data_IF_315682498885
#
_entry.id   IF_315682498885
#
_cell.length_a   1.000
_cell.length_b   1.000
_cell.length_c   1.000
_cell.angle_alpha   90.00
_cell.angle_beta   90.00
_cell.angle_gamma   90.00
#
_symmetry.space_group_name_H-M   'P 1'
#
loop_
_entity.id
_entity.type
_entity.pdbx_description
1 polymer ?
#
# COMPACT_ATOMS: atom_id res chain seq x y z
N UNK A 1 -18.64 10.85 10.23
CA UNK A 1 -18.63 9.39 10.63
C UNK A 1 -17.35 8.86 9.81
N UNK A 2 -16.31 8.12 11.26
CA UNK A 2 -14.92 7.70 10.77
C UNK A 2 -15.61 6.32 9.70
N UNK A 3 -14.76 5.38 9.54
CA UNK A 3 -14.90 4.05 9.13
C UNK A 3 -15.66 3.18 9.84
N UNK A 4 -16.19 2.10 9.65
CA UNK A 4 -17.25 1.34 10.30
C UNK A 4 -16.26 -0.08 9.87
N UNK A 5 -14.99 -0.77 11.82
CA UNK A 5 -14.48 -1.81 11.18
C UNK A 5 -15.85 -3.26 11.16
N UNK A 6 -15.29 -3.94 9.95
CA UNK A 6 -16.21 -5.77 10.19
C UNK A 6 -15.94 -6.40 10.86
N UNK A 7 -16.85 -6.83 11.59
CA UNK A 7 -16.65 -7.93 12.36
C UNK A 7 -15.51 -7.72 13.89
N UNK A 8 -15.03 -8.50 14.19
CA UNK A 8 -14.37 -8.53 15.34
C UNK A 8 -13.12 -9.59 15.23
N UNK A 9 -12.72 -9.89 14.17
CA UNK A 9 -11.70 -10.87 13.56
C UNK A 9 -10.81 -10.36 12.01
N UNK A 10 -9.76 -10.81 11.77
CA UNK A 10 -9.26 -10.25 10.19
C UNK A 10 -10.65 -11.32 9.56
N UNK A 11 -10.61 -10.44 8.28
CA UNK A 11 -11.42 -11.14 7.38
C UNK A 11 -10.21 -12.37 6.36
N UNK A 12 -8.74 -11.91 6.06
CA UNK A 12 -8.20 -12.72 5.62
C UNK A 12 -6.66 -12.75 6.67
N UNK A 13 -6.19 -13.82 6.56
CA UNK A 13 -5.30 -14.48 7.19
C UNK A 13 -5.69 -14.72 8.86
N UNK A 14 -4.58 -15.93 9.11
CA UNK A 14 -5.24 -17.10 10.77
C UNK A 14 -3.82 -17.65 10.83
N UNK A 15 -3.99 -18.47 11.53
CA UNK A 15 -2.14 -19.12 12.49
C UNK A 15 -1.99 -20.20 11.27
N UNK A 16 -2.90 -20.73 10.87
CA UNK A 16 -2.06 -21.79 9.39
C UNK A 16 -1.14 -20.64 8.19
N UNK A 17 -1.80 -19.35 7.93
CA UNK A 17 -1.36 -18.84 7.06
C UNK A 17 -0.46 -18.08 7.66
N UNK A 18 -0.09 -17.99 8.76
CA UNK A 18 0.82 -16.92 9.80
C UNK A 18 0.55 -15.52 9.03
N UNK A 19 1.63 -14.36 9.40
CA UNK A 19 1.53 -13.28 8.74
C UNK A 19 1.33 -13.17 7.44
N UNK A 20 0.15 -12.32 7.14
CA UNK A 20 -0.05 -12.12 5.74
C UNK A 20 -0.38 -10.53 5.78
N UNK A 21 0.13 -9.65 4.88
CA UNK A 21 0.73 -8.40 5.42
C UNK A 21 0.70 -6.97 4.05
N UNK A 22 0.44 -6.01 3.92
CA UNK A 22 0.54 -4.85 3.00
C UNK A 22 -0.23 -5.64 1.88
N UNK A 23 -1.41 -5.95 1.83
CA UNK A 23 -2.54 -6.22 1.04
C UNK A 23 -2.64 -5.08 0.09
N UNK A 24 -3.02 -5.24 -1.31
CA UNK A 24 -3.27 -4.03 -1.89
C UNK A 24 -4.40 -5.24 -3.00
N UNK A 25 -5.58 -4.28 -2.95
CA UNK A 25 -6.73 -4.53 -3.36
C UNK A 25 -7.37 -4.04 -4.27
N UNK A 26 -7.97 -4.80 -5.88
CA UNK A 26 -8.49 -3.73 -6.90
C UNK A 26 -9.50 -4.36 -7.73
N UNK A 27 -10.20 -4.19 -8.63
CA UNK A 27 -11.50 -5.19 -9.30
C UNK A 27 -10.29 -5.69 -10.28
N UNK A 28 -10.72 -7.15 -10.74
CA UNK A 28 -10.35 -7.67 -11.80
C UNK A 28 -10.96 -8.60 -12.25
N UNK A 29 -11.32 -8.46 -13.65
CA UNK A 29 -12.48 -8.89 -14.28
C UNK A 29 -13.84 -9.25 -13.42
N UNK A 30 -14.54 -8.37 -12.35
CA UNK A 30 -15.39 -8.12 -12.02
C UNK A 30 -15.21 -8.76 -10.53
N UNK A 31 -13.85 -9.52 -10.15
CA UNK A 31 -14.04 -9.65 -8.61
C UNK A 31 -12.98 -9.21 -7.99
N UNK A 32 -13.03 -8.76 -6.68
CA UNK A 32 -11.93 -8.33 -5.76
C UNK A 32 -10.94 -9.05 -6.11
N UNK A 33 -9.30 -8.38 -6.18
CA UNK A 33 -8.42 -9.29 -6.41
C UNK A 33 -7.19 -8.86 -4.96
N UNK A 34 -6.67 -9.55 -4.44
CA UNK A 34 -5.75 -9.31 -3.30
C UNK A 34 -4.58 -9.46 -3.42
N UNK A 35 -3.57 -8.31 -4.34
CA UNK A 35 -2.03 -9.19 -4.23
C UNK A 35 -1.54 -8.33 -2.94
N UNK A 36 -1.02 -9.50 -2.54
CA UNK A 36 -0.12 -9.12 -0.81
C UNK A 36 0.95 -9.49 -0.57
N UNK A 37 1.63 -9.66 0.66
CA UNK A 37 2.80 -10.11 0.99
C UNK A 37 2.75 -11.05 2.23
N UNK A 38 3.42 -12.24 2.04
CA UNK A 38 3.32 -13.87 2.36
C UNK A 38 4.87 -14.21 3.51
N UNK A 39 4.19 -13.39 4.38
CA UNK A 39 6.11 -13.27 5.66
C UNK A 39 6.62 -14.68 5.40
N UNK A 40 6.09 -16.02 5.71
CA UNK A 40 6.26 -17.00 6.04
C UNK A 40 6.80 -17.78 4.73
N UNK A 41 6.39 -17.16 3.51
CA UNK A 41 6.62 -17.84 1.98
C UNK A 41 8.24 -17.06 1.44
N UNK A 42 8.26 -15.79 2.17
CA UNK A 42 9.47 -14.73 1.38
C UNK A 42 8.56 -14.45 -0.21
N UNK A 43 7.36 -13.83 -0.27
CA UNK A 43 6.71 -14.17 -1.13
C UNK A 43 5.83 -13.00 -1.68
N UNK A 44 5.38 -12.88 -2.66
CA UNK A 44 4.18 -11.70 -2.86
C UNK A 44 3.05 -12.92 -3.72
N UNK A 45 2.13 -12.73 -2.95
CA UNK A 45 0.61 -13.99 -3.50
C UNK A 45 -0.36 -12.88 -3.89
N UNK A 46 -1.26 -13.71 -4.62
CA UNK A 46 -2.44 -13.29 -4.73
C UNK A 46 -3.46 -14.36 -3.95
N UNK A 47 -5.06 -13.52 -3.87
CA UNK A 47 -6.28 -14.22 -3.40
C UNK A 47 -7.60 -13.36 -4.09
N UNK A 48 -8.51 -14.09 -4.43
CA UNK A 48 -9.66 -13.70 -5.11
C UNK A 48 -10.87 -13.99 -3.86
N UNK A 49 -11.46 -12.73 -4.23
CA UNK A 49 -13.57 -12.54 -3.72
C UNK A 49 -14.23 -11.95 -4.17
N UNK A 50 -15.76 -12.42 -4.33
CA UNK A 50 -16.47 -12.05 -5.13
C UNK A 50 -16.99 -10.95 -4.16
N UNK A 51 -17.43 -10.36 -2.71
CA UNK A 51 -17.57 -9.82 -1.92
C UNK A 51 -16.68 -8.67 -1.06
N UNK A 52 -15.72 -8.93 -1.21
CA UNK A 52 -14.50 -8.40 -0.43
C UNK A 52 -13.36 -8.79 0.96
N UNK A 53 -14.66 -9.63 1.71
CA UNK A 53 -14.60 -10.46 2.55
C UNK A 53 -14.57 -11.70 2.95
N UNK A 54 -14.94 -12.75 1.82
CA UNK A 54 -14.37 -13.99 2.31
C UNK A 54 -13.49 -14.13 0.87
N UNK A 55 -11.87 -14.86 1.23
CA UNK A 55 -10.89 -14.70 0.50
C UNK A 55 -10.89 -16.18 0.08
N UNK A 56 -10.34 -16.51 -1.06
CA UNK A 56 -9.87 -17.74 -1.79
C UNK A 56 -8.67 -18.04 -1.59
N UNK A 57 -8.41 -19.53 -1.46
CA UNK A 57 -7.03 -19.93 -0.96
C UNK A 57 -5.82 -19.18 -1.79
N UNK A 58 -4.85 -18.77 -1.44
CA UNK A 58 -3.90 -17.72 -2.06
C UNK A 58 -2.78 -18.74 -2.45
N UNK A 59 -2.21 -18.03 -3.54
CA UNK A 59 -1.20 -18.58 -4.98
C UNK A 59 0.70 -17.63 -4.56
N UNK A 60 1.14 -18.29 -4.60
CA UNK A 60 2.29 -17.45 -4.61
C UNK A 60 2.13 -17.46 -6.39
N UNK A 61 2.81 -15.54 -6.17
CA UNK A 61 2.77 -14.91 -7.58
C UNK A 61 4.65 -14.57 -7.75
N UNK A 62 4.93 -14.12 -6.60
CA UNK A 62 6.70 -14.16 -6.97
C UNK A 62 7.67 -14.96 -5.92
N UNK A 63 8.18 -15.28 -5.52
CA UNK A 63 8.62 -15.64 -4.29
C UNK A 63 10.83 -15.16 -4.87
N UNK A 64 10.90 -14.75 -3.26
CA UNK A 64 12.29 -14.10 -3.54
C UNK A 64 13.52 -14.85 -4.42
N UNK A 65 14.25 -14.14 -4.54
CA UNK A 65 15.56 -14.79 -5.58
C UNK A 65 16.61 -13.99 -4.77
N UNK A 66 17.09 -14.85 -3.92
CA UNK A 66 18.78 -14.52 -3.21
C UNK A 66 20.11 -14.58 -4.59
N UNK A 67 19.53 -15.18 -5.27
CA UNK A 67 20.86 -14.31 -6.55
C UNK A 67 21.20 -13.30 -6.73
N UNK A 68 20.31 -12.46 -7.06
CA UNK A 68 19.86 -10.91 -6.95
C UNK A 68 20.80 -10.03 -5.91
N UNK A 69 20.60 -11.22 -4.63
CA UNK A 69 21.54 -10.05 -3.66
C UNK A 69 20.78 -8.82 -3.14
N UNK A 70 19.97 -8.58 -3.46
CA UNK A 70 18.57 -7.65 -2.69
C UNK A 70 17.25 -8.08 -2.58
N UNK A 71 16.85 -9.46 -2.76
CA UNK A 71 15.65 -10.05 -2.27
C UNK A 71 15.96 -10.91 -1.51
N UNK A 72 16.31 -10.41 -0.13
CA UNK A 72 16.13 -11.60 0.94
C UNK A 72 15.03 -12.06 1.31
N UNK A 73 14.29 -10.58 1.38
CA UNK A 73 12.81 -10.78 1.66
C UNK A 73 12.00 -9.70 0.64
N UNK A 74 10.72 -10.64 0.03
CA UNK A 74 10.40 -10.10 -0.87
C UNK A 74 8.46 -9.26 -0.34
N UNK A 75 8.53 -8.40 -0.67
CA UNK A 75 7.03 -7.80 -0.29
C UNK A 75 6.65 -6.74 -0.99
N UNK A 76 5.58 -5.72 -0.28
CA UNK A 76 5.08 -4.38 -0.80
C UNK A 76 4.82 -4.53 -2.15
N UNK A 77 3.89 -5.15 -2.68
CA UNK A 77 3.40 -5.03 -3.82
C UNK A 77 2.42 -4.04 -4.47
N UNK A 78 2.62 -3.69 -5.79
CA UNK A 78 1.06 -3.06 -6.58
C UNK A 78 1.31 -3.95 -7.75
N UNK A 79 0.02 -4.23 -8.12
CA UNK A 79 -0.41 -4.59 -9.48
C UNK A 79 -1.11 -4.26 -10.42
N UNK A 80 -0.70 -3.56 -11.56
CA UNK A 80 -2.10 -2.92 -12.51
C UNK A 80 -1.78 -4.06 -13.44
N UNK A 81 -2.84 -4.29 -14.37
CA UNK A 81 -3.27 -4.69 -15.81
C UNK A 81 -3.36 -3.24 -16.84
N UNK A 82 -2.40 -3.45 -18.20
CA UNK A 82 -2.34 -2.34 -18.82
C UNK A 82 -2.50 -3.30 -20.03
N UNK A 83 -3.22 -3.20 -20.80
CA UNK A 83 -3.47 -3.83 -22.33
C UNK A 83 -4.09 -5.66 -21.39
N UNK A 84 -3.21 -6.36 -22.04
CA UNK A 84 -3.07 -7.77 -21.76
C UNK A 84 -1.92 -8.26 -20.60
N UNK A 85 -1.25 -7.40 -20.04
CA UNK A 85 0.21 -7.88 -19.18
C UNK A 85 -0.27 -7.03 -17.83
N UNK A 86 0.09 -8.08 -17.17
CA UNK A 86 -0.15 -7.59 -15.84
C UNK A 86 1.41 -7.41 -15.41
N UNK A 87 1.20 -6.05 -14.36
CA UNK A 87 2.57 -5.36 -14.33
C UNK A 87 2.36 -5.35 -12.73
N UNK A 88 3.68 -6.05 -12.00
CA UNK A 88 3.95 -5.59 -10.62
C UNK A 88 5.17 -4.80 -10.44
N UNK A 89 5.39 -4.16 -9.53
CA UNK A 89 6.13 -3.23 -8.68
C UNK A 89 6.21 -4.08 -7.34
N UNK A 90 7.46 -4.23 -6.77
CA UNK A 90 7.27 -4.98 -5.46
C UNK A 90 9.21 -4.16 -4.39
N UNK A 91 8.91 -4.29 -3.46
CA UNK A 91 10.13 -4.13 -2.44
C UNK A 91 10.91 -5.27 -2.28
N UNK A 92 11.78 -5.86 -2.78
CA UNK A 92 13.04 -6.06 -2.32
C UNK A 92 13.92 -5.59 -0.88
N UNK A 93 14.27 -6.69 -0.18
CA UNK A 93 15.21 -6.17 1.20
C UNK A 93 16.27 -7.29 1.29
N UNK A 94 17.11 -6.82 1.74
CA UNK A 94 18.27 -7.23 1.94
C UNK A 94 19.33 -6.48 2.87
N UNK A 95 20.24 -6.81 3.88
CA UNK A 95 21.24 -5.66 3.99
C UNK A 95 20.64 -4.74 4.69
N UNK A 96 19.74 -4.74 5.19
CA UNK A 96 19.36 -3.11 5.73
C UNK A 96 18.99 -1.83 4.79
N UNK A 97 18.91 -2.49 3.41
CA UNK A 97 17.94 -1.93 2.55
C UNK A 97 16.78 -2.18 1.79
N UNK A 98 16.28 -1.02 1.33
CA UNK A 98 14.90 -1.64 0.49
C UNK A 98 15.10 -0.84 -0.80
N UNK A 99 14.94 -1.80 -1.82
CA UNK A 99 14.28 -1.29 -3.12
C UNK A 99 13.28 -1.76 -3.86
N UNK A 100 13.22 -1.46 -5.19
CA UNK A 100 11.75 -1.23 -5.90
C UNK A 100 12.38 -2.31 -6.79
N UNK A 101 11.45 -2.88 -6.79
CA UNK A 101 11.92 -4.07 -8.46
C UNK A 101 10.25 -4.28 -9.23
N UNK A 102 10.60 -5.06 -10.60
CA UNK A 102 9.55 -4.74 -11.37
C UNK A 102 9.79 -6.39 -11.79
N UNK A 103 8.28 -7.08 -12.11
CA UNK A 103 7.89 -8.07 -12.63
C UNK A 103 6.47 -7.88 -13.72
N UNK A 104 6.69 -8.59 -14.75
CA UNK A 104 5.49 -8.94 -15.56
C UNK A 104 4.98 -10.22 -15.49
N UNK A 105 3.51 -10.60 -15.88
CA UNK A 105 2.96 -11.50 -16.03
C UNK A 105 1.94 -11.28 -17.29
N UNK A 106 1.59 -12.58 -18.14
CA UNK A 106 0.16 -12.72 -18.66
C UNK A 106 -0.97 -13.33 -18.38
N UNK A 107 -1.21 -13.89 -17.17
CA UNK A 107 -2.45 -14.59 -16.57
C UNK A 107 -2.53 -14.04 -15.16
N UNK A 108 -1.84 -12.97 -14.72
CA UNK A 108 -1.57 -12.55 -13.36
C UNK A 108 -1.42 -12.92 -12.40
N UNK A 109 -1.05 -14.16 -12.45
CA UNK A 109 -0.59 -15.44 -11.17
C UNK A 109 0.92 -15.72 -11.64
N UNK A 110 1.23 -15.62 -12.30
CA UNK A 110 2.69 -16.81 -12.70
C UNK A 110 3.64 -15.05 -13.14
N UNK A 111 4.68 -14.79 -12.49
CA UNK A 111 5.06 -13.32 -12.46
C UNK A 111 6.68 -13.53 -12.66
N UNK A 112 7.13 -12.92 -14.11
CA UNK A 112 8.40 -12.89 -14.37
C UNK A 112 9.35 -11.56 -13.82
N UNK A 113 10.31 -11.29 -13.30
CA UNK A 113 11.50 -10.49 -13.24
C UNK A 113 11.60 -9.78 -14.79
N UNK A 114 11.77 -8.93 -14.80
CA UNK A 114 12.53 -7.86 -15.73
C UNK A 114 13.46 -7.69 -16.17
N UNK A 115 14.03 -7.77 -14.39
CA UNK A 115 15.50 -7.25 -14.40
C UNK A 115 16.20 -7.84 -13.26
N UNK A 116 17.26 -8.50 -13.48
CA UNK A 116 18.11 -9.12 -11.82
C UNK A 116 18.12 -7.83 -10.91
N UNK A 117 18.82 -6.60 -11.52
CA UNK A 117 18.33 -5.20 -10.41
C UNK A 117 17.54 -5.11 -10.33
N UNK A 118 17.01 -3.80 -9.14
CA UNK A 118 16.20 -3.21 -8.80
C UNK A 118 15.96 -2.26 -10.03
N UNK A 119 15.12 -1.92 -10.11
CA UNK A 119 14.55 -0.69 -10.98
C UNK A 119 14.73 0.96 -10.37
N UNK A 120 14.20 0.91 -9.23
CA UNK A 120 14.93 1.91 -8.47
C UNK A 120 15.32 1.58 -6.78
N UNK A 121 16.27 2.73 -6.41
CA UNK A 121 17.18 2.37 -5.57
C UNK A 121 17.15 3.93 -4.79
N UNK A 122 17.33 3.34 -3.20
CA UNK A 122 17.83 5.06 -3.00
C UNK A 122 19.15 5.96 -3.18
N UNK A 123 19.03 7.12 -3.61
CA UNK A 123 20.30 7.92 -4.32
C UNK A 123 19.73 8.90 -3.37
N UNK A 124 19.01 9.86 -2.68
CA UNK A 124 19.17 11.12 -2.06
C UNK A 124 19.10 10.83 -0.75
N UNK A 125 20.01 11.75 0.04
CA UNK A 125 19.95 11.83 0.93
C UNK A 125 18.79 11.65 2.06
N UNK A 126 17.14 11.80 2.14
CA UNK A 126 16.04 11.76 2.93
C UNK A 126 15.55 10.45 2.44
N UNK A 127 16.03 9.98 1.53
CA UNK A 127 15.75 8.67 0.93
C UNK A 127 16.51 7.64 1.57
N UNK A 128 17.44 7.70 2.69
CA UNK A 128 18.25 6.80 3.48
C UNK A 128 19.04 6.04 3.41
N UNK A 129 18.25 4.49 3.85
CA UNK A 129 18.31 3.27 3.56
C UNK A 129 17.37 2.33 2.60
N UNK A 130 15.77 3.36 2.00
CA UNK A 130 14.84 2.76 1.61
C UNK A 130 14.38 3.36 0.59
N UNK A 131 13.76 3.07 -0.33
CA UNK A 131 12.69 2.95 -0.94
C UNK A 131 11.88 1.76 -1.47
N UNK A 132 10.48 2.41 -0.85
CA UNK A 132 9.65 1.23 -0.77
C UNK A 132 8.03 1.09 -0.83
N UNK A 133 7.62 0.36 -0.88
CA UNK A 133 5.67 0.57 -0.58
C UNK A 133 5.63 1.14 -2.26
N UNK A 134 5.60 0.96 -3.52
CA UNK A 134 5.11 1.76 -4.66
C UNK A 134 3.86 1.16 -4.85
N UNK A 135 3.30 2.19 -4.86
CA UNK A 135 1.74 2.41 -5.64
C UNK A 135 1.60 3.49 -6.94
N UNK A 136 1.30 2.43 -8.12
CA UNK A 136 1.10 3.29 -9.32
C UNK A 136 -0.10 3.34 -10.11
N UNK A 137 -0.23 4.76 -10.66
CA UNK A 137 -1.35 4.55 -11.55
C UNK A 137 -1.17 4.41 -13.18
N UNK A 138 -1.35 4.56 -13.96
CA UNK A 138 -0.97 4.30 -15.12
C UNK A 138 -1.98 5.29 -15.99
N UNK A 139 -1.87 6.87 -16.22
CA UNK A 139 -3.12 7.96 -17.01
C UNK A 139 -2.32 8.59 -18.09
N UNK A 140 -2.91 8.47 -19.16
CA UNK A 140 -2.62 9.44 -20.27
C UNK A 140 -1.03 9.36 -20.37
N UNK A 141 -1.00 7.60 -20.86
CA UNK A 141 0.09 7.13 -21.33
C UNK A 141 1.57 7.32 -20.12
N UNK A 142 1.48 7.50 -18.94
CA UNK A 142 2.06 8.06 -18.14
C UNK A 142 2.16 6.90 -16.81
N UNK A 143 3.30 5.97 -16.54
CA UNK A 143 2.85 5.64 -14.92
C UNK A 143 3.51 6.50 -14.08
N UNK A 144 2.69 6.87 -12.89
CA UNK A 144 2.74 7.70 -11.83
C UNK A 144 2.85 6.85 -10.30
N UNK A 145 3.96 7.07 -10.09
CA UNK A 145 4.36 6.06 -8.43
C UNK A 145 4.32 6.91 -7.61
N UNK A 146 4.35 6.43 -6.23
CA UNK A 146 3.88 7.29 -5.46
C UNK A 146 4.87 5.93 -4.32
N UNK A 147 5.51 6.42 -3.75
CA UNK A 147 6.61 5.54 -3.18
C UNK A 147 6.90 6.28 -1.83
N UNK A 148 7.47 4.98 -0.96
CA UNK A 148 7.63 5.07 0.48
C UNK A 148 9.32 5.18 0.39
N UNK A 149 9.60 6.20 1.71
CA UNK A 149 11.67 6.42 1.83
C UNK A 149 11.85 6.55 3.04
N UNK A 150 13.12 5.98 3.69
CA UNK A 150 13.16 6.48 4.98
C UNK A 150 14.24 5.13 5.49
N UNK A 151 13.77 5.13 6.69
CA UNK A 151 14.17 3.96 7.31
C UNK A 151 13.76 2.53 6.84
N UNK A 152 14.53 1.28 6.80
CA UNK A 152 14.29 -0.03 5.64
C UNK A 152 13.04 -0.52 6.34
N UNK A 153 12.72 -0.62 7.68
CA UNK A 153 11.33 -1.60 7.85
C UNK A 153 10.24 -0.39 7.91
N UNK A 154 10.35 0.90 8.15
CA UNK A 154 9.28 2.06 8.86
C UNK A 154 9.82 3.64 7.87
N UNK A 155 9.23 3.60 7.11
CA UNK A 155 9.36 4.62 6.15
C UNK A 155 9.27 5.96 7.13
N UNK A 156 9.71 7.17 5.74
CA UNK A 156 9.76 8.45 7.38
C UNK A 156 8.69 9.31 6.06
N UNK A 157 9.04 8.80 4.74
CA UNK A 157 7.81 9.92 3.95
C UNK A 157 7.28 9.27 2.74
N UNK A 158 6.37 10.42 1.98
CA UNK A 158 5.96 9.71 0.56
C UNK A 158 6.51 10.74 -0.44
N UNK A 159 6.91 10.16 -1.81
CA UNK A 159 7.47 10.67 -2.60
C UNK A 159 6.94 10.04 -4.07
N UNK A 160 7.10 11.24 -5.06
CA UNK A 160 6.83 10.57 -6.23
C UNK A 160 7.76 11.08 -7.09
N UNK A 161 7.15 9.43 -8.43
CA UNK A 161 7.90 9.13 -9.56
C UNK A 161 7.38 9.55 -10.78
N UNK A 162 7.81 9.70 -12.07
CA UNK A 162 7.38 8.85 -13.35
C UNK A 162 8.09 8.62 -13.99
N UNK A 163 7.44 7.63 -14.78
CA UNK A 163 7.96 7.00 -16.56
C UNK A 163 6.84 6.84 -17.60
N UNK A 164 7.28 6.50 -18.38
CA UNK A 164 6.70 6.31 -19.76
C UNK A 164 6.83 4.39 -19.93
N UNK A 165 7.39 4.06 -19.69
CA UNK A 165 6.87 2.56 -19.88
C UNK A 165 6.99 1.67 -18.26
N UNK A 166 7.19 2.12 -17.21
CA UNK A 166 7.21 1.24 -15.86
C UNK A 166 8.54 0.77 -15.20
N UNK A 167 9.66 1.23 -15.93
CA UNK A 167 10.86 0.61 -15.58
C UNK A 167 11.84 1.55 -15.69
N UNK A 168 12.06 2.62 -16.18
CA UNK A 168 12.74 3.86 -16.09
C UNK A 168 12.33 4.94 -15.19
N UNK A 169 12.46 5.38 -14.09
CA UNK A 169 11.35 6.34 -13.45
C UNK A 169 12.20 7.65 -13.10
N UNK A 170 11.87 8.64 -13.48
CA UNK A 170 12.02 10.33 -13.34
C UNK A 170 11.53 10.26 -11.90
N UNK A 171 12.18 10.32 -10.49
CA UNK A 171 12.15 10.87 -9.29
C UNK A 171 12.09 12.52 -9.46
N UNK A 172 10.86 13.12 -8.57
CA UNK A 172 10.35 14.31 -8.89
C UNK A 172 11.25 15.34 -8.23
N UNK A 173 11.66 16.64 -8.21
CA UNK A 173 12.48 17.19 -7.86
C UNK A 173 11.78 18.28 -6.79
N UNK A 174 10.89 18.26 -6.41
CA UNK A 174 10.43 18.60 -5.15
C UNK A 174 10.15 17.46 -3.97
N UNK A 175 10.27 15.96 -4.30
CA UNK A 175 10.56 15.23 -3.35
C UNK A 175 11.30 15.22 -1.76
N UNK A 176 10.83 15.36 -0.73
CA UNK A 176 9.40 14.51 -0.03
C UNK A 176 7.99 15.36 -0.54
N UNK A 177 7.44 14.71 -1.28
CA UNK A 177 6.02 15.36 -1.54
C UNK A 177 4.82 14.85 -0.33
N UNK A 178 5.35 14.18 0.87
CA UNK A 178 4.15 14.44 1.76
C UNK A 178 5.27 13.78 2.93
N UNK A 179 5.32 14.91 4.09
CA UNK A 179 5.97 14.21 4.91
C UNK A 179 5.02 14.59 6.32
N UNK A 180 5.45 14.23 7.95
CA UNK A 180 4.87 14.19 8.96
C UNK A 180 4.14 15.67 9.06
N UNK A 181 3.47 16.08 9.88
CA UNK A 181 2.75 17.04 10.73
C UNK A 181 3.17 16.87 12.70
N UNK A 182 4.04 17.46 12.88
CA UNK A 182 4.32 16.96 13.98
C UNK A 182 2.89 17.65 15.05
N UNK A 183 2.23 18.21 14.50
CA UNK A 183 1.21 18.91 15.53
C UNK A 183 -0.17 18.16 15.46
N UNK A 184 -0.26 17.16 15.27
CA UNK A 184 -1.02 15.99 14.34
C UNK A 184 -0.74 14.95 15.04
N UNK A 185 -1.43 14.34 16.06
CA UNK A 185 -0.68 13.49 17.40
C UNK A 185 0.01 11.58 16.34
N UNK A 186 -1.54 11.85 15.90
CA UNK A 186 -1.68 9.89 14.55
C UNK A 186 -0.66 10.33 13.95
N UNK A 187 0.29 11.31 13.62
CA UNK A 187 1.84 11.41 12.67
C UNK A 187 2.43 12.77 13.02
N UNK A 188 2.77 12.57 14.17
CA UNK A 188 3.23 13.37 14.78
C UNK A 188 5.58 12.75 14.75
N UNK A 189 5.35 11.61 14.35
CA UNK A 189 6.52 10.53 14.97
C UNK A 189 7.16 10.53 13.09
N UNK A 190 5.96 9.91 12.13
CA UNK A 190 6.34 10.10 10.40
C UNK A 190 4.98 9.29 9.77
N UNK A 191 5.55 9.79 8.32
CA UNK A 191 4.34 8.97 7.94
C UNK A 191 4.99 7.77 6.20
N UNK A 192 3.75 7.25 5.86
CA UNK A 192 4.34 6.36 5.30
C UNK A 192 2.91 5.51 4.35
N UNK A 193 3.45 4.27 3.38
CA UNK A 193 2.62 3.36 3.19
C UNK A 193 1.44 3.90 2.18
N UNK A 194 1.64 4.08 1.41
CA UNK A 194 0.12 4.95 0.94
C UNK A 194 -0.56 4.22 -0.20
N UNK A 195 -1.84 4.22 -0.19
CA UNK A 195 -2.37 4.10 -1.38
C UNK A 195 -2.95 4.89 -1.79
N UNK A 196 -2.76 5.38 -3.33
CA UNK A 196 -3.62 6.37 -3.98
C UNK A 196 -4.57 6.30 -4.93
N UNK A 197 -5.49 6.77 -5.33
CA UNK A 197 -6.38 6.39 -6.33
C UNK A 197 -6.84 8.33 -6.99
N UNK A 198 -7.10 8.11 -8.11
CA UNK A 198 -8.24 9.63 -8.61
C UNK A 198 -9.22 9.53 -8.88
N UNK A 199 -10.05 10.11 -8.55
CA UNK A 199 -11.17 10.84 -8.49
C UNK A 199 -11.51 11.84 -9.43
N UNK A 200 -13.03 11.89 -10.23
CA UNK A 200 -12.92 13.09 -10.93
C UNK A 200 -13.83 14.18 -10.28
N UNK A 201 -14.02 14.12 -9.55
CA UNK A 201 -14.73 14.97 -8.10
C UNK A 201 -13.55 15.32 -6.97
N UNK A 202 -12.77 14.91 -6.17
CA UNK A 202 -12.14 14.93 -5.47
C UNK A 202 -10.58 14.91 -5.46
N UNK A 203 -10.43 14.83 -6.75
CA UNK A 203 -9.00 14.90 -7.56
C UNK A 203 -8.06 13.54 -6.91
N UNK A 204 -7.20 13.57 -6.34
CA UNK A 204 -5.94 12.35 -5.95
C UNK A 204 -6.46 12.28 -4.68
N UNK A 205 -6.41 11.39 -3.78
CA UNK A 205 -6.83 11.00 -2.75
C UNK A 205 -5.80 10.11 -2.26
N UNK A 206 -5.05 10.39 -1.24
CA UNK A 206 -3.70 9.81 -0.86
C UNK A 206 -4.48 8.74 0.60
N UNK A 207 -4.69 7.72 0.46
CA UNK A 207 -4.64 6.92 1.80
C UNK A 207 -3.39 6.90 2.11
N UNK A 208 -3.09 6.97 3.61
CA UNK A 208 -1.80 6.43 4.29
C UNK A 208 -1.30 6.20 5.74
N UNK A 209 -0.35 5.92 5.92
CA UNK A 209 -0.11 5.28 7.39
C UNK A 209 0.21 6.94 8.16
N UNK A 210 -0.18 7.15 9.45
CA UNK A 210 0.29 8.43 10.18
C UNK A 210 0.69 7.24 11.57
N UNK A 211 1.85 7.92 12.24
CA UNK A 211 2.89 7.10 13.46
C UNK A 211 2.51 8.05 14.16
N UNK A 212 2.01 7.73 15.11
CA UNK A 212 1.89 8.78 16.54
C UNK A 212 3.43 8.14 17.52
N UNK A 213 4.13 6.80 16.93
CA UNK A 213 5.20 6.43 17.49
C UNK A 213 5.61 5.19 17.01
N UNK A 214 6.84 4.82 16.74
CA UNK A 214 7.38 3.46 16.49
C UNK A 214 6.14 2.64 16.02
N UNK A 215 5.38 2.26 16.92
CA UNK A 215 4.72 1.20 17.30
C UNK A 215 3.15 1.19 17.09
N UNK A 216 2.71 2.66 16.79
CA UNK A 216 1.44 3.27 17.08
C UNK A 216 1.04 3.72 15.81
N UNK A 217 0.47 3.04 15.23
CA UNK A 217 0.28 3.38 13.56
C UNK A 217 -1.20 3.22 13.08
N UNK A 218 -2.22 4.33 12.64
CA UNK A 218 -3.11 4.93 12.21
C UNK A 218 -3.33 5.10 10.48
N UNK A 219 -4.73 4.80 9.89
CA UNK A 219 -4.86 5.36 8.59
C UNK A 219 -5.52 6.66 8.38
N UNK A 220 -5.20 7.22 7.57
CA UNK A 220 -5.19 8.94 7.26
C UNK A 220 -5.43 8.81 5.83
N UNK A 221 -6.23 10.03 5.55
CA UNK A 221 -6.47 10.28 3.96
C UNK A 221 -6.16 11.72 3.97
N UNK A 222 -5.54 12.13 2.61
CA UNK A 222 -5.17 13.22 2.36
C UNK A 222 -5.49 13.39 0.96
N UNK A 223 -5.83 14.56 0.32
CA UNK A 223 -6.33 14.85 -0.85
C UNK A 223 -5.48 16.04 -1.52
N UNK A 224 -5.20 16.04 -3.42
CA UNK A 224 -4.67 16.64 -3.97
C UNK A 224 -4.70 16.83 -5.48
N UNK A 225 -4.56 18.14 -5.87
CA UNK A 225 -5.73 18.40 -7.29
C UNK A 225 -4.43 17.73 -8.00
N UNK A 226 -3.27 17.18 -8.34
CA UNK A 226 -2.64 17.14 -9.19
C UNK A 226 -1.64 15.96 -8.24
N UNK A 227 -2.10 15.29 -7.33
CA UNK A 227 -1.25 14.14 -7.08
C UNK A 227 -0.14 14.23 -6.45
N UNK A 228 0.79 15.55 -6.38
CA UNK A 228 1.98 16.03 -6.58
C UNK A 228 2.20 17.39 -5.31
N UNK A 229 1.38 18.16 -5.25
CA UNK A 229 1.38 19.57 -4.20
C UNK A 229 0.35 19.38 -3.89
N UNK A 230 0.28 20.24 -2.76
CA UNK A 230 -1.06 20.88 -1.86
C UNK A 230 -1.82 19.90 -1.17
N UNK A 231 -1.36 18.70 -0.98
CA UNK A 231 -2.11 18.11 -0.16
C UNK A 231 -2.57 18.43 1.25
N UNK A 232 -4.55 18.26 1.12
CA UNK A 232 -4.76 18.77 2.59
C UNK A 232 -5.25 17.51 3.14
N UNK A 233 -5.07 17.90 4.70
CA UNK A 233 -5.24 16.05 5.05
C UNK A 233 -6.93 16.04 5.76
N UNK A 234 -7.43 15.43 5.60
CA UNK A 234 -8.85 15.34 6.02
C UNK A 234 -9.50 15.60 7.51
N UNK A 235 -10.36 16.15 7.90
CA UNK A 235 -10.87 16.59 9.34
C UNK A 235 -11.18 15.42 9.92
N UNK A 236 -11.36 14.20 9.12
CA UNK A 236 -11.88 13.14 9.76
C UNK A 236 -10.86 12.12 10.47
N UNK A 237 -9.71 12.45 9.96
CA UNK A 237 -8.60 11.41 10.52
C UNK A 237 -8.18 11.78 11.92
N UNK A 238 -7.98 10.75 12.05
CA UNK A 238 -7.59 9.25 11.40
C UNK A 238 -9.12 8.26 11.44
N UNK A 239 -8.91 7.50 10.17
CA UNK A 239 -9.73 7.24 9.51
C UNK A 239 -10.05 5.60 10.36
N UNK A 240 -8.88 5.25 10.64
CA UNK A 240 -9.04 4.07 11.25
C UNK A 240 -7.84 3.33 12.34
N UNK A 241 -8.13 3.34 13.76
CA UNK A 241 -7.17 3.21 14.44
C UNK A 241 -7.19 1.78 15.31
N UNK A 242 -6.38 1.30 15.86
CA UNK A 242 -6.35 0.27 16.89
C UNK A 242 -7.42 -0.14 17.53
N UNK A 243 -7.89 -1.21 17.72
CA UNK A 243 -9.05 -1.41 18.83
C UNK A 243 -8.33 -1.96 20.09
N UNK A 244 -8.12 -1.06 21.21
CA UNK A 244 -8.04 -1.91 22.63
C UNK A 244 -8.41 -3.57 22.38
N UNK A 245 -7.16 -4.54 22.70
CA UNK A 245 -8.12 -5.89 23.77
C UNK A 245 -7.74 -6.69 21.38
N UNK A 246 -8.11 -6.20 20.92
CA UNK A 246 -7.99 -7.02 19.70
C UNK A 246 -6.92 -7.46 19.04
N UNK A 247 -7.36 -8.18 18.00
CA UNK A 247 -5.98 -8.47 17.26
C UNK A 247 -5.33 -7.48 16.60
N UNK A 248 -5.95 -6.31 16.42
CA UNK A 248 -5.13 -5.47 15.51
C UNK A 248 -5.17 -3.95 16.85
N UNK A 249 -4.73 -4.57 18.20
CA UNK A 249 -4.27 -3.66 19.14
C UNK A 249 -3.50 -2.54 19.58
N UNK A 250 -2.18 -2.99 18.62
CA UNK A 250 -1.16 -2.27 18.44
C UNK A 250 -0.75 -1.07 17.19
N UNK A 251 -1.44 -1.86 16.07
CA UNK A 251 -1.49 -0.40 14.72
C UNK A 251 -2.33 -1.08 13.74
N UNK A 252 -2.92 -0.03 13.21
CA UNK A 252 -3.47 -0.17 11.92
C UNK A 252 -2.60 0.24 10.71
N UNK A 253 -2.76 -0.35 9.78
CA UNK A 253 -1.62 0.57 8.65
C UNK A 253 -1.79 -0.19 7.21
N UNK A 254 -0.78 0.05 6.06
CA UNK A 254 -0.79 0.40 4.79
C UNK A 254 -2.25 -0.09 4.49
N UNK A 255 -3.23 0.60 4.21
CA UNK A 255 -4.65 1.10 3.63
C UNK A 255 -4.45 0.77 2.30
N UNK A 256 -5.60 -0.25 1.78
CA UNK A 256 -6.00 0.14 0.46
C UNK A 256 -7.52 -0.23 0.61
N UNK A 257 -8.04 0.46 -0.72
CA UNK A 257 -9.52 1.01 -0.96
C UNK A 257 -9.83 1.23 -2.27
N UNK A 258 -11.54 1.12 -2.11
CA UNK A 258 -12.06 0.67 -3.33
C UNK A 258 -13.34 1.72 -3.12
N UNK A 259 -14.13 2.26 -4.04
CA UNK A 259 -15.18 3.10 -4.09
C UNK A 259 -16.06 1.81 -4.79
N UNK A 260 -17.47 1.53 -4.14
CA UNK A 260 -18.15 0.18 -4.57
C UNK A 260 -19.19 1.47 -4.66
N UNK A 261 -19.10 1.75 -6.36
CA UNK A 261 -20.12 2.53 -6.44
C UNK A 261 -21.80 1.34 -6.44
N UNK A 262 -21.92 0.39 -6.84
CA UNK A 262 -23.14 0.40 -6.27
C UNK A 262 -24.02 0.07 -5.25
N UNK A 263 -23.32 -0.17 -3.98
CA UNK A 263 -23.79 0.02 -2.72
C UNK A 263 -23.38 1.46 -1.68
N UNK A 264 -22.23 2.38 -2.49
CA UNK A 264 -22.26 3.53 -2.67
C UNK A 264 -21.42 4.01 -1.06
N UNK A 265 -20.94 2.66 -1.00
CA UNK A 265 -19.76 3.28 0.45
C UNK A 265 -18.20 3.13 -0.19
N UNK A 266 -17.12 3.41 0.43
CA UNK A 266 -15.86 2.79 0.51
C UNK A 266 -15.70 1.93 1.18
N UNK A 267 -14.49 0.74 0.61
CA UNK A 267 -14.22 -0.29 1.30
C UNK A 267 -12.86 -0.04 1.36
N UNK A 268 -12.77 -0.33 2.72
CA UNK A 268 -11.19 -0.25 3.48
C UNK A 268 -10.78 -1.23 3.74
N UNK A 269 -9.49 -2.18 3.05
CA UNK A 269 -8.63 -3.12 3.69
C UNK A 269 -7.79 -2.56 4.33
N UNK A 270 -6.99 -3.61 5.14
CA UNK A 270 -6.27 -2.63 6.00
C UNK A 270 -5.46 -3.70 7.15
N UNK A 271 -3.75 -3.73 7.17
CA UNK A 271 -3.17 -4.20 8.21
C UNK A 271 -3.23 -4.42 9.41
N UNK A 272 -3.66 -5.45 10.48
CA UNK A 272 -3.97 -5.20 11.86
C UNK A 272 -2.85 -5.96 12.29
N UNK A 273 -2.23 -4.88 13.06
CA UNK A 273 -0.86 -5.85 14.46
C UNK A 273 -1.34 -6.28 15.57
N UNK A 274 -0.93 -7.10 16.12
CA UNK A 274 -0.66 -7.62 17.87
C UNK A 274 0.47 -8.64 18.36
N UNK A 275 1.81 -8.17 18.64
CA UNK A 275 2.93 -8.94 18.78
C UNK A 275 3.40 -8.87 17.23
N UNK A 276 3.59 -10.09 16.92
CA UNK A 276 4.14 -10.51 15.87
C UNK A 276 3.40 -11.02 14.36
N UNK A 277 1.96 -11.00 15.19
CA UNK A 277 1.18 -11.66 14.16
C UNK A 277 0.19 -9.70 13.09
N UNK A 278 0.20 -10.32 11.95
CA UNK A 278 -0.23 -9.07 11.51
C UNK A 278 -0.55 -10.37 10.33
N UNK A 279 -2.13 -9.67 10.04
CA UNK A 279 -3.84 -10.07 9.38
C UNK A 279 -4.51 -8.83 8.47
N UNK A 280 -5.63 -9.20 7.90
CA UNK A 280 -6.21 -8.25 7.16
C UNK A 280 -7.42 -7.91 7.65
N UNK A 281 -7.73 -7.04 7.52
CA UNK A 281 -9.07 -6.28 8.30
C UNK A 281 -9.73 -5.98 7.44
N UNK A 282 -11.30 -5.56 7.66
CA UNK A 282 -11.60 -4.93 6.56
C UNK A 282 -12.83 -4.15 7.18
N UNK A 283 -12.84 -2.50 6.81
CA UNK A 283 -13.71 -1.69 7.24
C UNK A 283 -14.12 -0.73 6.30
N UNK A 284 -15.87 -0.14 6.22
CA UNK A 284 -16.55 0.85 5.19
C UNK A 284 -16.63 2.16 5.71
N UNK A 285 -17.41 2.61 5.22
CA UNK A 285 -17.73 3.83 4.94
C UNK A 285 -18.63 4.03 4.36
N UNK A 286 -20.23 4.16 4.82
CA UNK A 286 -21.20 4.91 3.87
C UNK A 286 -21.27 6.41 3.19
N UNK A 287 -21.59 6.85 1.81
CA UNK A 287 -21.07 7.89 1.57
C UNK A 287 -19.94 8.34 0.95
N UNK A 288 -19.96 9.30 0.02
CA UNK A 288 -18.27 9.90 -0.85
C UNK A 288 -17.66 10.70 0.00
N UNK A 289 -17.88 11.41 0.69
CA UNK A 289 -17.15 12.52 1.05
C UNK A 289 -16.41 12.08 2.14
N UNK A 290 -15.05 12.58 1.92
CA UNK A 290 -14.42 12.05 2.93
C UNK A 290 -13.54 13.47 3.38
N UNK A 291 -14.46 14.87 3.26
CA UNK A 291 -13.54 16.38 3.37
C UNK A 291 -14.64 16.89 3.61
N UNK A 292 -15.48 16.61 4.96
CA UNK A 292 -16.83 17.52 5.24
C UNK A 292 -15.66 18.83 5.43
N UNK A 293 -17.25 19.70 5.23
CA UNK A 293 -16.66 21.55 5.36
C UNK A 293 -16.99 21.42 7.23
N UNK A 294 -15.46 21.88 7.55
CA UNK A 294 -15.95 22.06 9.06
C UNK A 294 -16.89 23.18 9.35
#
# INVERSE_FOLDING_TARGET
>A
MTFEKYGTSPVFGNAETGTVFDGYVWMDGGRYRMDFSWRGKKACAVTFSDDGIHWSEPVITLANDLATGWEDDLNRNCVLKVGDVYKMWYTGQARGYSYIGYAESCDGIHFERRSAEPIMIPELPWERESVMNPCVLFENGVYRMWYSAGETYEPNVNAYAESIDGIHWIKSRINPIFTKNKHNVYEQNRVGGCHVIHTEDMGYLMFYIGYEDINTARICVARSKDGIRGWERSSLNPLIEPTAGSWDSEATYKPTVVWNEKDGKWMLWYNGRTGNREYMGYAYRNGRDLFPEI
#
